data_IF_813204120898
#
_entry.id   IF_813204120898
#
_cell.length_a   1.000
_cell.length_b   1.000
_cell.length_c   1.000
_cell.angle_alpha   90.00
_cell.angle_beta   90.00
_cell.angle_gamma   90.00
#
_symmetry.space_group_name_H-M   'P 1'
#
loop_
_entity.id
_entity.type
_entity.pdbx_description
1 polymer ?
#
# COMPACT_ATOMS: atom_id res chain seq x y z
N UNK A 1 -11.25 7.49 -55.44
CA UNK A 1 -10.89 7.38 -54.71
C UNK A 1 -10.50 6.41 -54.32
N UNK A 2 -8.99 5.99 -54.00
CA UNK A 2 -8.02 4.72 -53.56
C UNK A 2 -8.91 4.36 -52.03
N UNK A 3 -9.51 3.08 -51.83
CA UNK A 3 -9.79 2.71 -50.91
C UNK A 3 -8.71 2.55 -49.72
N UNK A 4 -8.23 3.07 -48.30
CA UNK A 4 -7.49 3.22 -47.84
C UNK A 4 -7.20 1.07 -47.19
N UNK A 5 -6.31 0.80 -48.02
CA UNK A 5 -5.97 -0.83 -47.39
C UNK A 5 -5.31 -0.71 -46.55
N UNK A 6 -6.05 -1.10 -44.80
CA UNK A 6 -5.49 -1.56 -43.86
C UNK A 6 -4.73 -2.09 -43.72
N UNK A 7 -3.42 -2.17 -43.94
CA UNK A 7 -2.51 -3.64 -43.83
C UNK A 7 -2.68 -4.33 -42.83
N UNK A 8 -2.74 -5.61 -42.24
CA UNK A 8 -3.20 -6.30 -41.30
C UNK A 8 -1.55 -6.65 -40.76
N UNK A 9 -1.49 -6.45 -39.13
CA UNK A 9 -0.31 -6.07 -38.55
C UNK A 9 0.57 -6.88 -38.83
N UNK A 10 0.58 -8.52 -38.85
CA UNK A 10 1.92 -9.04 -39.30
C UNK A 10 2.33 -8.71 -40.91
N UNK A 11 1.58 -8.06 -41.96
CA UNK A 11 1.70 -7.42 -43.00
C UNK A 11 2.68 -6.16 -43.03
N UNK A 12 3.24 -5.45 -42.00
CA UNK A 12 3.52 -4.75 -41.77
C UNK A 12 5.14 -4.83 -42.21
N UNK A 13 6.04 -4.06 -42.37
CA UNK A 13 7.55 -3.83 -42.46
C UNK A 13 7.85 -3.82 -40.89
N UNK A 14 9.05 -4.83 -40.68
CA UNK A 14 9.21 -5.27 -39.69
C UNK A 14 9.91 -3.83 -38.73
N UNK A 15 10.39 -2.89 -38.93
CA UNK A 15 10.35 -1.76 -38.25
C UNK A 15 9.53 -0.94 -37.91
N UNK A 16 8.07 -1.21 -38.64
CA UNK A 16 6.39 -0.77 -38.07
C UNK A 16 6.44 -1.31 -36.88
N UNK A 17 6.49 -2.68 -37.16
CA UNK A 17 6.05 -3.76 -36.35
C UNK A 17 6.94 -4.07 -34.78
N UNK A 18 8.23 -3.70 -34.95
CA UNK A 18 8.80 -3.16 -33.63
C UNK A 18 8.49 -1.76 -33.10
N UNK A 19 7.96 -0.88 -33.94
CA UNK A 19 7.98 0.30 -33.39
C UNK A 19 6.61 0.31 -32.61
N UNK A 20 5.41 -0.36 -32.95
CA UNK A 20 4.14 -0.54 -32.27
C UNK A 20 4.25 -1.74 -31.01
N UNK A 21 5.41 -2.79 -31.28
CA UNK A 21 5.69 -3.04 -30.18
C UNK A 21 6.01 -2.28 -28.60
N UNK A 22 7.40 -1.71 -29.27
CA UNK A 22 7.60 -0.83 -28.13
C UNK A 22 6.72 0.23 -27.70
N UNK A 23 6.25 0.76 -28.64
CA UNK A 23 5.12 1.96 -28.22
C UNK A 23 4.05 1.34 -27.18
N UNK A 24 4.00 0.14 -27.50
CA UNK A 24 2.59 -0.46 -26.98
C UNK A 24 3.44 -1.12 -25.23
N UNK A 25 4.20 -0.90 -25.09
CA UNK A 25 5.25 -1.38 -23.89
C UNK A 25 4.77 -0.10 -23.31
N UNK A 26 4.44 -0.70 -21.90
CA UNK A 26 3.76 0.52 -20.81
C UNK A 26 5.24 1.27 -19.99
N UNK A 27 5.87 2.15 -20.61
CA UNK A 27 7.01 2.85 -19.72
C UNK A 27 6.71 3.35 -18.43
N UNK A 28 7.40 3.00 -17.34
CA UNK A 28 7.42 3.31 -16.53
C UNK A 28 8.92 4.64 -16.34
N UNK A 29 7.28 5.77 -16.13
CA UNK A 29 8.29 6.96 -16.36
C UNK A 29 8.44 7.23 -14.71
N UNK A 30 9.65 7.85 -14.91
CA UNK A 30 9.75 8.58 -13.23
C UNK A 30 9.30 9.01 -12.59
N UNK A 31 8.53 8.16 -11.24
CA UNK A 31 7.76 9.19 -10.49
C UNK A 31 5.77 8.06 -10.87
N UNK A 32 6.55 6.80 -11.28
CA UNK A 32 5.16 6.15 -11.92
C UNK A 32 5.03 4.84 -10.56
N UNK A 33 3.92 5.10 -9.87
CA UNK A 33 3.56 4.34 -8.57
C UNK A 33 2.91 2.99 -8.79
N UNK A 34 3.44 1.62 -8.81
CA UNK A 34 2.50 0.46 -9.22
C UNK A 34 1.86 -0.15 -7.59
N UNK A 35 0.79 -0.68 -7.46
CA UNK A 35 0.51 -1.42 -6.70
C UNK A 35 1.11 -3.01 -6.93
N UNK A 36 1.55 -3.47 -6.49
CA UNK A 36 1.51 -4.93 -6.67
C UNK A 36 0.78 -6.02 -5.53
N UNK A 37 0.23 -6.70 -5.63
CA UNK A 37 -0.26 -7.85 -4.99
C UNK A 37 0.57 -9.03 -3.99
N UNK A 38 1.12 -9.23 -3.39
CA UNK A 38 1.83 -10.26 -3.25
C UNK A 38 1.72 -11.02 -2.43
N UNK A 39 1.78 -12.46 -1.99
CA UNK A 39 2.01 -13.56 -0.77
C UNK A 39 3.39 -13.42 -0.68
N UNK A 40 3.20 -13.31 0.78
CA UNK A 40 4.18 -13.28 1.92
C UNK A 40 4.50 -14.95 1.95
N UNK A 41 5.74 -15.57 2.67
CA UNK A 41 6.39 -16.95 2.63
C UNK A 41 7.35 -16.59 3.54
N UNK A 42 7.53 -17.56 4.52
CA UNK A 42 8.70 -17.94 5.23
C UNK A 42 9.83 -17.98 4.16
N UNK A 43 11.00 -17.58 4.09
CA UNK A 43 12.03 -17.95 3.15
C UNK A 43 12.25 -19.68 2.86
N UNK A 44 11.99 -20.35 1.55
CA UNK A 44 12.58 -21.45 2.02
C UNK A 44 13.91 -21.75 1.28
N UNK A 45 14.40 -22.05 3.14
CA UNK A 45 16.04 -22.26 3.08
C UNK A 45 16.31 -23.39 1.80
N UNK A 46 16.64 -22.98 0.79
CA UNK A 46 17.88 -23.99 0.04
C UNK A 46 19.04 -24.60 0.72
N UNK A 47 19.65 -25.68 1.38
CA UNK A 47 20.19 -26.23 2.41
C UNK A 47 21.45 -24.80 2.13
N UNK A 48 21.84 -24.71 3.49
CA UNK A 48 23.27 -24.05 3.74
C UNK A 48 23.77 -22.86 4.36
N UNK A 49 22.77 -21.61 4.73
CA UNK A 49 23.28 -20.78 5.00
C UNK A 49 21.96 -20.22 6.13
N UNK A 50 21.93 -19.63 7.52
CA UNK A 50 20.95 -19.43 7.96
C UNK A 50 21.44 -17.84 8.09
N UNK A 51 20.24 -17.16 7.35
CA UNK A 51 19.97 -15.70 7.58
C UNK A 51 19.78 -15.76 8.83
N UNK A 52 20.73 -14.60 9.56
CA UNK A 52 20.36 -14.36 11.11
C UNK A 52 19.07 -12.89 10.99
N UNK A 53 17.72 -13.00 10.31
CA UNK A 53 17.17 -12.35 10.18
C UNK A 53 15.61 -12.88 10.11
N UNK A 54 14.74 -12.36 10.18
CA UNK A 54 13.21 -12.23 10.61
C UNK A 54 12.91 -12.02 8.86
N UNK A 55 13.55 -12.66 7.70
CA UNK A 55 13.20 -12.07 6.41
C UNK A 55 12.01 -12.97 5.89
N UNK A 56 11.11 -12.68 5.14
CA UNK A 56 10.08 -13.03 4.78
C UNK A 56 10.10 -13.00 3.55
N UNK A 57 9.91 -13.53 2.32
CA UNK A 57 10.00 -13.29 0.43
C UNK A 57 8.73 -13.29 0.42
N UNK A 58 8.80 -12.23 -0.44
CA UNK A 58 7.50 -11.85 -1.14
C UNK A 58 7.50 -12.67 -2.93
N UNK A 59 6.23 -12.84 -3.58
CA UNK A 59 6.50 -13.65 -4.58
C UNK A 59 4.60 -12.74 -4.96
N UNK A 60 4.36 -12.76 -6.12
CA UNK A 60 3.31 -12.46 -6.96
C UNK A 60 1.96 -13.05 -6.17
N UNK A 61 1.09 -12.77 -5.39
CA UNK A 61 -0.03 -13.28 -5.23
C UNK A 61 -0.51 -14.58 -6.27
N UNK A 62 -0.73 -15.53 -5.54
CA UNK A 62 -1.53 -16.53 -6.45
C UNK A 62 -2.72 -16.28 -7.52
N UNK A 63 -2.97 -16.04 -8.46
CA UNK A 63 -4.12 -16.04 -9.06
C UNK A 63 -4.94 -14.74 -8.86
N UNK A 64 -3.96 -13.61 -8.60
CA UNK A 64 -4.03 -12.17 -9.07
C UNK A 64 -4.20 -11.86 -10.18
N UNK A 65 -4.90 -10.52 -10.66
CA UNK A 65 -4.85 -9.81 -12.38
C UNK A 65 -5.09 -9.03 -11.95
N UNK A 66 -4.60 -7.76 -10.50
CA UNK A 66 -4.52 -6.64 -10.42
C UNK A 66 -3.60 -5.92 -10.26
N UNK A 67 -2.48 -6.88 -10.02
CA UNK A 67 -0.82 -6.00 -10.04
C UNK A 67 -0.67 -5.35 -11.37
N UNK A 68 -0.30 -4.27 -10.71
CA UNK A 68 0.57 -3.05 -11.97
C UNK A 68 1.82 -3.97 -13.15
N UNK A 69 2.30 -4.70 -12.77
CA UNK A 69 2.88 -5.44 -13.08
C UNK A 69 2.67 -6.32 -14.42
N UNK A 70 1.35 -6.60 -14.12
CA UNK A 70 0.53 -7.28 -14.94
C UNK A 70 0.14 -6.72 -16.27
N UNK A 71 0.49 -5.43 -16.38
CA UNK A 71 0.29 -4.63 -17.64
C UNK A 71 0.53 -4.70 -18.90
N UNK A 72 1.21 -5.32 -18.47
CA UNK A 72 2.31 -5.57 -19.93
C UNK A 72 2.75 -7.28 -20.10
N UNK A 73 1.46 -7.67 -19.59
CA UNK A 73 1.20 -9.33 -19.32
C UNK A 73 0.97 -10.01 -20.90
N UNK A 74 -0.43 -8.99 -21.63
CA UNK A 74 -0.75 -9.36 -22.54
C UNK A 74 0.73 -9.41 -23.85
N UNK A 75 1.77 -8.23 -24.13
CA UNK A 75 2.55 -8.47 -24.61
C UNK A 75 3.41 -9.77 -24.27
N UNK A 76 3.61 -9.86 -23.51
CA UNK A 76 4.70 -10.79 -23.27
C UNK A 76 3.53 -12.37 -23.65
N UNK A 77 2.71 -12.53 -23.53
CA UNK A 77 1.95 -13.35 -24.13
C UNK A 77 1.40 -13.44 -25.41
N UNK A 78 1.45 -12.65 -26.30
CA UNK A 78 0.87 -12.18 -27.53
C UNK A 78 2.25 -13.13 -28.76
N UNK A 79 2.86 -13.35 -28.93
CA UNK A 79 4.04 -13.67 -30.13
C UNK A 79 5.87 -13.47 -29.92
N UNK A 80 6.58 -14.28 -30.47
CA UNK A 80 7.61 -14.29 -30.03
C UNK A 80 8.49 -12.82 -30.14
N UNK A 81 8.24 -12.29 -30.98
CA UNK A 81 8.70 -10.60 -31.57
C UNK A 81 8.42 -10.11 -30.05
N UNK A 82 6.96 -9.53 -29.61
CA UNK A 82 6.62 -8.96 -28.62
C UNK A 82 7.32 -9.29 -26.85
N UNK A 83 7.70 -10.84 -26.91
CA UNK A 83 8.46 -10.73 -25.71
C UNK A 83 9.74 -10.76 -26.00
N UNK A 84 10.87 -10.79 -27.52
CA UNK A 84 11.63 -10.23 -27.58
C UNK A 84 12.14 -8.98 -27.44
N UNK A 85 10.82 -8.25 -27.97
CA UNK A 85 10.76 -6.39 -27.55
C UNK A 85 11.00 -6.43 -25.95
N UNK A 86 10.22 -7.01 -25.36
CA UNK A 86 9.99 -7.03 -23.74
C UNK A 86 11.28 -7.24 -23.30
N UNK A 87 12.14 -8.35 -23.95
CA UNK A 87 13.11 -8.24 -22.70
C UNK A 87 13.91 -7.61 -23.11
N UNK A 88 14.39 -7.03 -24.07
CA UNK A 88 15.37 -5.74 -24.49
C UNK A 88 14.95 -4.74 -23.79
N UNK A 89 13.76 -4.16 -24.14
CA UNK A 89 12.96 -2.88 -23.55
C UNK A 89 13.35 -2.94 -21.29
N UNK A 90 13.41 -3.92 -21.31
CA UNK A 90 13.26 -4.05 -19.57
C UNK A 90 14.85 -4.45 -19.26
N UNK A 91 15.66 -4.37 -20.12
CA UNK A 91 17.02 -4.67 -20.07
C UNK A 91 17.96 -2.99 -19.69
N UNK A 92 17.27 -1.88 -20.13
CA UNK A 92 17.58 -0.79 -20.07
C UNK A 92 17.35 -0.09 -18.69
N UNK A 93 18.33 -0.32 -18.10
CA UNK A 93 18.83 0.81 -17.00
C UNK A 93 17.84 0.75 -15.29
N UNK A 94 18.48 0.64 -14.42
CA UNK A 94 18.16 0.78 -12.90
C UNK A 94 18.45 -0.19 -11.66
N UNK A 95 19.77 0.74 -11.49
CA UNK A 95 20.08 0.10 -9.61
C UNK A 95 19.43 0.23 -8.51
N UNK A 96 18.06 0.03 -8.66
CA UNK A 96 16.51 -0.30 -7.98
C UNK A 96 15.52 -0.89 -8.24
N UNK A 97 15.51 -1.58 -9.30
CA UNK A 97 14.51 -2.22 -9.45
C UNK A 97 14.61 -3.89 -9.00
N UNK A 98 13.98 -4.11 -8.82
CA UNK A 98 13.49 -5.60 -8.21
C UNK A 98 12.85 -6.46 -9.55
N UNK A 99 13.03 -8.01 -9.05
CA UNK A 99 12.31 -8.97 -10.08
C UNK A 99 11.07 -10.22 -9.54
N UNK A 100 9.70 -9.55 -9.70
CA UNK A 100 8.30 -10.41 -9.47
C UNK A 100 8.40 -11.81 -10.35
N UNK A 101 8.46 -13.18 -9.84
CA UNK A 101 7.92 -13.88 -10.42
C UNK A 101 6.62 -14.19 -10.96
N UNK A 102 6.18 -14.34 -12.22
CA UNK A 102 5.08 -14.56 -12.57
C UNK A 102 4.91 -16.07 -13.26
N UNK A 103 3.78 -16.61 -12.80
CA UNK A 103 3.56 -17.99 -13.04
C UNK A 103 2.78 -18.19 -14.27
N UNK A 104 3.25 -19.00 -15.16
CA UNK A 104 2.74 -18.83 -16.73
C UNK A 104 2.27 -20.23 -17.11
N UNK A 105 1.31 -20.16 -17.82
CA UNK A 105 0.35 -21.31 -18.94
C UNK A 105 1.73 -21.67 -19.66
N UNK A 106 3.28 -21.92 -19.28
CA UNK A 106 4.33 -22.88 -19.68
C UNK A 106 5.16 -22.39 -20.12
N UNK A 107 5.39 -20.99 -19.59
CA UNK A 107 7.03 -20.11 -19.71
C UNK A 107 6.80 -18.99 -18.30
N UNK A 108 7.28 -19.19 -17.20
CA UNK A 108 7.67 -18.24 -16.35
C UNK A 108 8.25 -16.87 -16.53
N UNK A 109 7.88 -15.75 -16.03
CA UNK A 109 8.47 -14.60 -16.94
C UNK A 109 8.44 -13.71 -15.40
N UNK A 110 9.35 -12.72 -15.41
CA UNK A 110 9.59 -12.18 -14.10
C UNK A 110 9.56 -10.54 -14.37
N UNK A 111 8.24 -10.13 -13.53
CA UNK A 111 8.31 -8.50 -13.98
C UNK A 111 9.01 -7.24 -13.72
N UNK A 112 9.44 -6.53 -13.71
CA UNK A 112 10.00 -5.35 -12.74
C UNK A 112 9.23 -4.56 -12.02
N UNK A 113 10.05 -4.23 -11.22
CA UNK A 113 9.30 -3.88 -9.88
C UNK A 113 10.56 -2.63 -9.38
N UNK A 114 9.60 -1.73 -8.44
CA UNK A 114 10.55 -1.12 -7.81
C UNK A 114 10.26 -1.22 -6.32
N UNK A 115 11.33 -2.08 -5.27
CA UNK A 115 10.54 -2.02 -4.29
C UNK A 115 10.63 -0.87 -3.37
N UNK A 116 11.23 0.22 -3.19
CA UNK A 116 11.53 1.52 -2.66
C UNK A 116 10.64 2.46 -2.88
N UNK A 117 10.08 2.35 -4.37
CA UNK A 117 9.02 3.25 -4.61
C UNK A 117 7.38 2.72 -4.64
N UNK A 118 7.43 1.22 -5.29
CA UNK A 118 6.04 0.69 -5.41
C UNK A 118 5.34 0.25 -3.96
N UNK A 119 4.01 0.28 -4.43
CA UNK A 119 3.25 -0.33 -3.64
C UNK A 119 3.25 -1.36 -3.27
N UNK A 120 3.47 -2.67 -2.22
CA UNK A 120 2.82 -4.31 -2.22
C UNK A 120 2.51 -4.34 -1.57
N UNK A 121 0.98 -4.70 -1.62
CA UNK A 121 -0.27 -4.75 -0.92
C UNK A 121 0.20 -6.50 -0.83
N UNK A 122 -0.35 -6.81 0.65
CA UNK A 122 0.23 -8.39 0.98
C UNK A 122 -1.33 -9.03 1.16
N UNK A 123 -1.51 -9.90 0.22
CA UNK A 123 -2.60 -11.35 -0.15
C UNK A 123 -2.42 -11.96 0.29
N UNK A 124 -1.99 -12.68 1.90
CA UNK A 124 -1.51 -14.21 2.04
C UNK A 124 -2.52 -14.84 2.54
N UNK A 125 -2.26 -16.04 1.83
CA UNK A 125 -3.43 -17.13 2.49
C UNK A 125 -3.08 -17.88 3.59
N UNK A 126 -1.98 -17.52 4.64
CA UNK A 126 -1.79 -18.40 5.56
C UNK A 126 -1.54 -17.06 6.39
N UNK A 127 -1.21 -16.07 6.46
CA UNK A 127 -0.94 -14.92 7.31
C UNK A 127 -0.03 -14.97 8.54
N UNK A 128 0.67 -16.28 8.17
CA UNK A 128 1.40 -16.66 9.05
C UNK A 128 3.15 -15.95 8.91
N UNK A 129 3.60 -15.73 10.77
CA UNK A 129 4.50 -14.82 10.63
C UNK A 129 5.50 -14.97 11.61
N UNK A 130 7.01 -14.56 11.45
CA UNK A 130 7.63 -15.32 12.50
C UNK A 130 7.60 -14.62 13.86
N UNK A 131 7.76 -15.80 14.98
CA UNK A 131 7.03 -15.35 16.25
C UNK A 131 8.27 -14.19 16.99
N UNK A 132 9.49 -13.78 15.97
CA UNK A 132 10.33 -13.10 16.70
C UNK A 132 10.21 -11.63 16.34
N UNK A 133 9.89 -10.58 17.62
CA UNK A 133 9.55 -9.28 17.41
C UNK A 133 11.12 -8.61 17.93
N UNK A 134 12.08 -9.92 18.59
CA UNK A 134 13.41 -9.03 18.39
C UNK A 134 14.45 -8.16 17.36
N UNK A 135 14.13 -8.68 16.10
CA UNK A 135 14.89 -8.47 15.54
C UNK A 135 13.39 -7.55 14.33
N UNK A 136 13.93 -6.27 14.02
CA UNK A 136 13.05 -5.88 12.82
C UNK A 136 12.68 -6.55 11.53
N UNK A 137 11.55 -6.72 11.28
CA UNK A 137 11.22 -7.54 10.07
C UNK A 137 11.46 -6.82 8.46
N UNK A 138 11.83 -7.62 8.04
CA UNK A 138 12.25 -7.59 6.17
C UNK A 138 11.71 -8.14 5.41
N UNK A 139 10.88 -7.86 4.42
CA UNK A 139 9.54 -8.00 3.23
C UNK A 139 10.56 -8.00 2.36
N UNK A 140 11.26 -9.14 1.81
CA UNK A 140 12.30 -8.98 0.74
C UNK A 140 11.76 -9.50 -0.92
N UNK A 141 12.07 -9.19 -2.04
CA UNK A 141 11.84 -9.37 -3.01
C UNK A 141 13.49 -10.05 -3.92
N UNK A 142 13.21 -11.43 -3.96
CA UNK A 142 14.53 -11.67 -5.00
C UNK A 142 14.93 -10.77 -5.95
N UNK A 143 16.25 -9.95 -5.82
CA UNK A 143 16.85 -9.55 -6.80
C UNK A 143 17.30 -10.62 -7.77
N UNK A 144 17.06 -10.75 -9.17
CA UNK A 144 17.62 -11.93 -10.21
C UNK A 144 18.71 -11.02 -11.05
N UNK A 145 19.64 -10.49 -10.09
CA UNK A 145 20.81 -9.93 -10.93
C UNK A 145 21.74 -10.75 -11.66
N UNK A 146 22.35 -10.46 -12.74
CA UNK A 146 23.16 -11.60 -13.76
C UNK A 146 24.69 -12.29 -12.86
N UNK A 147 24.64 -11.53 -11.67
CA UNK A 147 26.11 -11.64 -10.88
C UNK A 147 25.40 -12.37 -9.64
N UNK A 148 24.52 -12.54 -9.22
CA UNK A 148 23.80 -13.77 -8.07
C UNK A 148 22.73 -12.95 -7.66
N UNK A 149 22.21 -13.81 -6.64
CA UNK A 149 21.42 -13.31 -5.56
C UNK A 149 20.99 -12.51 -4.70
N UNK A 150 20.65 -11.00 -5.05
CA UNK A 150 20.82 -10.10 -4.10
C UNK A 150 19.33 -10.29 -4.09
N UNK A 151 18.88 -9.57 -2.52
CA UNK A 151 17.65 -9.46 -2.17
C UNK A 151 17.36 -7.88 -1.78
N UNK A 152 16.22 -7.77 -1.89
CA UNK A 152 15.79 -6.09 -2.05
C UNK A 152 14.63 -6.06 -0.79
N UNK A 153 14.47 -5.12 0.41
CA UNK A 153 13.71 -5.13 1.05
C UNK A 153 12.56 -4.20 0.56
N UNK A 154 11.35 -4.31 0.81
CA UNK A 154 10.25 -3.44 0.35
C UNK A 154 9.86 -2.23 1.28
N UNK A 155 9.87 -0.97 1.06
CA UNK A 155 9.60 0.03 2.28
C UNK A 155 8.20 0.28 1.86
N UNK A 156 7.59 0.19 0.76
CA UNK A 156 5.66 0.71 1.05
C UNK A 156 5.12 -0.89 1.43
N UNK A 157 4.66 -0.97 2.14
CA UNK A 157 3.39 -2.19 2.56
C UNK A 157 2.36 -1.87 2.99
N UNK A 158 1.35 -2.50 1.76
CA UNK A 158 -0.33 -1.97 1.84
C UNK A 158 -1.11 -3.66 2.41
N UNK A 159 -2.58 -3.11 2.75
CA UNK A 159 -3.40 -3.97 3.12
C UNK A 159 -4.80 -3.28 3.13
N UNK A 160 -5.34 -4.09 2.42
CA UNK A 160 -6.77 -3.80 1.73
C UNK A 160 -7.66 -4.17 3.07
N UNK A 161 -8.26 -2.99 3.02
CA UNK A 161 -9.50 -2.87 4.16
C UNK A 161 -10.37 -3.57 4.29
N UNK A 162 -11.15 -4.08 5.27
CA UNK A 162 -12.49 -4.78 5.03
C UNK A 162 -12.98 -4.17 6.69
N UNK A 163 -14.32 -4.08 6.61
CA UNK A 163 -15.22 -3.41 7.07
C UNK A 163 -15.32 -4.44 8.61
N UNK A 164 -15.07 -5.67 8.29
CA UNK A 164 -15.36 -6.92 9.28
C UNK A 164 -14.24 -6.66 10.53
N UNK A 165 -13.49 -6.14 10.31
CA UNK A 165 -12.11 -5.89 10.74
C UNK A 165 -12.15 -4.71 12.24
N UNK A 166 -13.47 -4.48 12.22
CA UNK A 166 -14.00 -3.54 13.48
C UNK A 166 -14.80 -4.62 14.09
N UNK A 167 -15.50 -6.31 13.79
CA UNK A 167 -15.86 -6.77 14.44
C UNK A 167 -15.27 -7.99 15.30
N UNK A 168 -16.00 -8.14 16.58
CA UNK A 168 -14.95 -8.88 17.61
C UNK A 168 -13.96 -8.86 17.68
N UNK A 169 -13.48 -7.67 18.20
CA UNK A 169 -12.05 -6.95 18.19
C UNK A 169 -11.61 -7.45 19.70
N UNK A 170 -10.31 -7.96 19.76
CA UNK A 170 -10.42 -8.59 20.85
C UNK A 170 -9.79 -7.30 22.27
N UNK A 171 -9.63 -7.85 23.10
CA UNK A 171 -9.90 -6.76 24.54
C UNK A 171 -7.44 -6.28 25.18
N UNK A 172 -6.88 -7.16 24.11
CA UNK A 172 -5.78 -6.68 24.13
C UNK A 172 -4.87 -6.41 22.82
N UNK A 173 -4.11 -6.18 22.87
CA UNK A 173 -3.42 -5.87 21.47
C UNK A 173 -2.23 -7.08 21.31
N UNK A 174 -1.66 -7.63 21.80
CA UNK A 174 -1.14 -9.08 22.32
C UNK A 174 -2.21 -10.13 21.29
N UNK A 175 -3.32 -10.08 21.90
CA UNK A 175 -4.57 -11.02 21.23
C UNK A 175 -4.77 -10.90 19.43
N UNK A 176 -4.83 -9.66 19.66
CA UNK A 176 -4.75 -9.06 18.12
C UNK A 176 -3.82 -9.41 17.34
N UNK A 177 -2.73 -9.22 17.66
CA UNK A 177 -1.55 -9.73 17.18
C UNK A 177 -1.09 -11.21 17.20
N UNK A 178 -1.82 -11.83 17.85
CA UNK A 178 -2.02 -13.09 17.32
C UNK A 178 -2.93 -14.30 16.42
N UNK A 179 -3.79 -12.85 15.84
CA UNK A 179 -4.87 -13.83 14.53
C UNK A 179 -4.18 -13.69 13.43
N UNK A 180 -4.79 -15.00 13.19
CA UNK A 180 -4.12 -15.38 11.74
C UNK A 180 -4.88 -14.24 10.56
N UNK A 181 -4.88 -13.66 10.46
CA UNK A 181 -6.05 -12.34 9.63
C UNK A 181 -5.31 -11.13 9.49
N UNK A 182 -5.74 -10.49 8.10
CA UNK A 182 -5.08 -10.04 7.89
C UNK A 182 -4.10 -8.39 9.01
N UNK A 183 -5.73 -8.29 9.43
CA UNK A 183 -5.43 -6.96 10.39
C UNK A 183 -4.73 -7.70 11.85
N UNK A 184 -4.80 -8.96 12.05
CA UNK A 184 -3.30 -9.42 13.30
C UNK A 184 -1.96 -8.80 12.28
N UNK A 185 -1.68 -9.47 11.23
CA UNK A 185 -0.46 -9.46 10.05
C UNK A 185 -0.19 -7.33 10.60
N UNK A 186 -1.19 -6.79 10.39
CA UNK A 186 -0.98 -5.66 9.96
C UNK A 186 -0.53 -5.02 11.73
N UNK A 187 -1.24 -5.66 12.82
CA UNK A 187 -0.81 -5.54 14.00
C UNK A 187 0.59 -5.40 14.34
N UNK A 188 0.85 -6.83 13.87
CA UNK A 188 2.47 -6.94 13.98
C UNK A 188 3.26 -6.37 13.49
N UNK A 189 3.12 -6.31 12.11
CA UNK A 189 4.14 -4.60 11.53
C UNK A 189 4.31 -3.76 12.29
N UNK A 190 2.98 -2.82 12.15
CA UNK A 190 3.07 -1.92 13.41
C UNK A 190 3.54 -2.29 14.60
N UNK A 191 3.37 -3.08 15.33
CA UNK A 191 4.33 -3.64 16.50
C UNK A 191 5.79 -3.48 16.34
N UNK A 192 5.96 -4.47 15.63
CA UNK A 192 7.44 -4.76 15.05
C UNK A 192 8.41 -3.31 14.54
N UNK A 193 7.54 -2.20 13.94
CA UNK A 193 7.81 -0.72 13.22
C UNK A 193 8.23 -0.34 14.45
N UNK A 194 7.47 -0.21 15.30
CA UNK A 194 7.17 0.69 17.30
C UNK A 194 8.67 -0.08 17.90
N UNK A 195 8.85 -1.35 18.04
CA UNK A 195 10.02 -1.47 18.70
C UNK A 195 11.26 -1.36 17.97
N UNK A 196 11.27 -1.67 16.89
CA UNK A 196 12.59 -1.27 16.38
C UNK A 196 12.90 0.24 15.53
N UNK A 197 12.22 0.87 15.96
CA UNK A 197 12.32 2.66 15.57
C UNK A 197 12.37 2.44 13.88
N UNK A 198 11.51 1.45 12.79
CA UNK A 198 11.62 1.25 11.52
C UNK A 198 11.18 2.83 11.13
N UNK A 199 11.83 4.04 10.82
CA UNK A 199 11.17 4.94 9.98
C UNK A 199 11.08 4.99 8.55
N UNK A 200 11.99 3.93 8.08
CA UNK A 200 11.68 3.95 6.43
C UNK A 200 10.73 2.92 5.64
N UNK A 201 10.56 2.70 6.92
CA UNK A 201 8.82 1.37 6.58
C UNK A 201 7.64 2.45 6.03
N UNK A 202 7.08 2.40 5.43
CA UNK A 202 5.71 2.92 5.25
C UNK A 202 4.53 2.05 5.08
N UNK A 203 3.39 2.21 5.83
CA UNK A 203 2.57 1.29 6.06
C UNK A 203 0.93 1.67 5.86
N UNK A 204 0.59 1.07 4.50
CA UNK A 204 -0.74 1.78 3.61
C UNK A 204 -1.71 0.92 4.20
N UNK A 205 -3.54 1.97 4.61
CA UNK A 205 -4.05 1.17 4.05
C UNK A 205 -4.93 1.26 2.76
N UNK A 206 -5.75 0.45 2.21
CA UNK A 206 -6.27 0.59 0.84
C UNK A 206 -7.58 0.37 1.19
N UNK A 207 -8.71 1.78 0.70
CA UNK A 207 -10.09 1.55 0.63
C UNK A 207 -10.66 1.83 -0.42
N UNK A 208 -10.76 0.23 -0.98
CA UNK A 208 -11.41 -0.06 -2.20
C UNK A 208 -12.87 1.36 -2.68
N UNK A 209 -13.95 1.24 -1.25
CA UNK A 209 -14.99 1.30 -1.73
C UNK A 209 -15.89 2.43 -0.58
N UNK A 210 -14.72 3.29 -0.27
CA UNK A 210 -14.92 4.64 0.49
C UNK A 210 -14.93 5.94 -0.26
N UNK A 211 -16.28 6.46 -0.35
CA UNK A 211 -16.20 7.64 -0.98
C UNK A 211 -15.62 8.36 -0.08
N UNK A 212 -14.56 9.72 -1.03
CA UNK A 212 -13.96 10.91 -0.46
C UNK A 212 -13.81 11.76 -1.21
N UNK A 213 -13.01 12.84 -0.44
CA UNK A 213 -12.96 14.14 -1.37
C UNK A 213 -11.79 14.89 -0.65
N UNK A 214 -11.34 15.42 -1.71
CA UNK A 214 -10.16 16.50 -2.35
C UNK A 214 -9.65 17.39 -0.90
N UNK A 215 -9.11 17.20 -0.12
CA UNK A 215 -8.81 18.68 0.71
C UNK A 215 -8.49 19.33 -0.46
N UNK A 216 -9.01 20.78 -0.19
CA UNK A 216 -8.54 22.36 -0.93
C UNK A 216 -7.47 22.56 -0.43
N UNK A 217 -6.82 22.84 1.02
CA UNK A 217 -5.62 23.21 0.99
C UNK A 217 -4.49 22.35 0.68
N UNK A 218 -4.44 21.25 0.58
CA UNK A 218 -3.14 20.28 0.31
C UNK A 218 -3.06 20.42 -1.23
N UNK A 219 -1.86 20.43 -1.49
CA UNK A 219 -1.24 20.96 -3.15
C UNK A 219 -1.53 19.60 -3.63
N UNK A 220 -2.62 19.79 -4.62
CA UNK A 220 -2.64 18.84 -6.04
C UNK A 220 -2.63 17.63 -5.26
N UNK A 221 -3.49 16.47 -6.18
CA UNK A 221 -2.73 14.95 -5.90
C UNK A 221 -1.71 14.35 -6.30
N UNK A 222 -1.05 14.13 -4.87
CA UNK A 222 0.34 13.35 -5.28
C UNK A 222 0.26 12.16 -7.00
N UNK A 223 0.90 12.02 -7.70
CA UNK A 223 0.55 11.31 -8.58
C UNK A 223 0.03 9.96 -8.76
N UNK A 224 -1.15 9.40 -8.96
CA UNK A 224 -2.27 8.48 -9.22
C UNK A 224 -1.06 7.28 -9.22
N UNK A 225 -1.29 6.52 -7.65
CA UNK A 225 -0.53 5.11 -7.51
C UNK A 225 -1.50 4.15 -8.74
N UNK A 226 -1.03 3.14 -9.62
CA UNK A 226 -2.05 2.44 -10.00
C UNK A 226 -1.75 0.84 -9.85
N UNK A 227 -2.89 0.17 -9.89
CA UNK A 227 -2.95 -1.36 -9.61
C UNK A 227 -2.85 -1.52 -11.61
N UNK A 228 -3.69 -2.97 -11.75
CA UNK A 228 -3.57 -3.52 -13.30
C UNK A 228 -4.44 -2.12 -14.23
N UNK A 229 -5.64 -1.84 -13.63
CA UNK A 229 -6.56 -1.20 -14.26
C UNK A 229 -7.71 0.01 -13.29
N UNK A 230 -6.82 0.08 -12.29
CA UNK A 230 -7.10 1.29 -11.39
C UNK A 230 -6.10 2.24 -10.46
N UNK A 231 -6.92 3.39 -10.75
CA UNK A 231 -6.24 4.35 -10.15
C UNK A 231 -6.05 5.11 -8.84
N UNK A 232 -5.18 5.07 -7.79
CA UNK A 232 -5.12 4.93 -6.61
C UNK A 232 -5.15 6.36 -6.08
N UNK A 233 -5.18 7.20 -5.21
CA UNK A 233 -4.76 8.47 -4.89
C UNK A 233 -4.46 8.01 -3.19
N UNK A 234 -3.52 8.51 -2.73
CA UNK A 234 -3.42 9.10 -1.30
C UNK A 234 -4.28 10.10 -0.37
N UNK A 235 -5.04 9.72 0.71
CA UNK A 235 -6.25 10.33 1.29
C UNK A 235 -5.70 10.45 2.76
N UNK A 236 -6.36 11.51 3.31
CA UNK A 236 -6.38 11.35 5.15
C UNK A 236 -8.09 10.91 5.43
N UNK A 237 -7.38 9.91 6.47
CA UNK A 237 -8.77 9.56 7.60
C UNK A 237 -9.73 10.45 8.02
N UNK A 238 -8.61 11.74 8.38
CA UNK A 238 -9.62 12.98 9.59
C UNK A 238 -9.81 13.95 8.05
N UNK A 239 -10.78 13.85 7.21
CA UNK A 239 -11.16 14.88 6.21
C UNK A 239 -11.91 15.52 7.41
N UNK A 240 -11.91 16.55 7.66
CA UNK A 240 -12.80 17.44 8.58
C UNK A 240 -12.76 18.68 6.51
N UNK A 241 -14.03 19.25 6.72
CA UNK A 241 -13.83 20.13 5.33
C UNK A 241 -14.01 21.38 6.45
N UNK A 242 -12.79 22.11 6.02
CA UNK A 242 -12.27 23.38 6.17
C UNK A 242 -13.50 24.52 6.25
N UNK A 243 -14.35 24.25 5.14
CA UNK A 243 -15.36 24.93 4.28
C UNK A 243 -16.65 24.77 4.70
N UNK A 244 -16.81 23.42 5.39
CA UNK A 244 -18.35 23.32 6.11
C UNK A 244 -18.02 23.23 7.82
N UNK A 245 -16.88 22.62 8.26
CA UNK A 245 -16.59 22.28 9.35
C UNK A 245 -16.85 20.66 9.76
N UNK A 246 -17.63 20.05 8.79
CA UNK A 246 -17.97 18.80 9.03
C UNK A 246 -17.20 17.33 9.17
N UNK A 247 -16.73 16.49 9.32
CA UNK A 247 -16.36 15.69 9.00
C UNK A 247 -17.39 15.31 7.57
N UNK A 248 -17.05 14.62 6.42
CA UNK A 248 -17.36 14.17 5.26
C UNK A 248 -17.72 12.35 5.48
N UNK A 249 -18.15 12.00 6.77
CA UNK A 249 -18.25 10.38 6.10
C UNK A 249 -19.63 9.99 5.16
N UNK A 250 -18.98 9.90 3.98
CA UNK A 250 -20.82 9.44 3.00
C UNK A 250 -21.39 8.43 3.33
N UNK A 251 -20.07 7.81 3.21
CA UNK A 251 -21.00 6.22 3.28
C UNK A 251 -20.16 5.78 4.00
N UNK A 252 -19.96 6.28 5.06
CA UNK A 252 -19.54 5.29 6.28
C UNK A 252 -18.06 4.21 6.49
N UNK A 253 -17.66 3.98 5.15
CA UNK A 253 -16.80 3.56 5.06
C UNK A 253 -15.08 3.77 5.77
N UNK A 254 -15.24 5.06 5.45
CA UNK A 254 -13.92 6.06 5.94
C UNK A 254 -14.34 5.94 7.29
N UNK A 255 -15.11 6.17 8.06
CA UNK A 255 -15.68 5.81 9.53
C UNK A 255 -15.44 4.63 10.14
N UNK A 256 -15.39 3.71 9.56
CA UNK A 256 -14.93 2.46 9.71
C UNK A 256 -13.55 2.25 9.85
N UNK A 257 -12.92 2.54 9.11
CA UNK A 257 -11.45 2.81 9.22
C UNK A 257 -10.82 3.42 9.97
N UNK A 258 -11.73 4.58 10.76
CA UNK A 258 -11.02 5.56 11.34
C UNK A 258 -11.43 4.95 12.61
N UNK A 259 -12.74 4.22 12.73
CA UNK A 259 -12.80 3.17 14.07
C UNK A 259 -11.90 2.13 14.54
N UNK A 260 -11.25 1.87 13.80
CA UNK A 260 -10.40 0.66 13.31
C UNK A 260 -8.61 1.20 14.00
N UNK A 261 -8.69 2.78 13.22
CA UNK A 261 -7.06 2.85 13.61
C UNK A 261 -7.15 3.75 15.13
N UNK A 262 -8.44 3.96 15.69
CA UNK A 262 -9.01 4.50 17.18
C UNK A 262 -8.43 3.24 18.03
N UNK A 263 -9.28 2.40 17.58
CA UNK A 263 -9.06 0.75 18.18
C UNK A 263 -7.57 0.52 18.62
N UNK A 264 -7.25 0.86 16.90
CA UNK A 264 -5.56 -0.04 17.16
C UNK A 264 -4.75 0.73 18.05
N UNK A 265 -4.91 2.86 18.92
CA UNK A 265 -4.53 2.95 18.80
C UNK A 265 -5.05 3.16 20.62
N UNK A 266 -5.68 2.75 21.16
CA UNK A 266 -6.16 2.47 22.39
C UNK A 266 -5.98 1.37 22.64
N UNK A 267 -5.98 -0.13 22.13
CA UNK A 267 -5.26 -1.04 22.29
C UNK A 267 -4.09 -1.31 22.37
N UNK A 268 -3.22 -0.16 21.45
CA UNK A 268 -1.99 0.11 21.25
C UNK A 268 -0.95 0.75 22.61
N UNK A 269 -1.84 1.39 23.53
CA UNK A 269 -1.22 1.99 24.74
C UNK A 269 -0.61 1.04 25.82
N UNK A 270 -0.87 -0.24 25.68
CA UNK A 270 -0.54 -1.31 26.54
C UNK A 270 0.79 -1.80 26.04
N UNK A 271 1.20 -1.55 24.77
CA UNK A 271 2.53 -1.87 23.96
C UNK A 271 3.59 -0.56 24.24
N UNK A 272 3.32 0.58 24.80
CA UNK A 272 3.87 1.75 25.34
C UNK A 272 5.35 1.00 26.13
N UNK A 273 5.13 0.57 27.35
CA UNK A 273 6.13 -0.18 28.27
C UNK A 273 7.07 -1.34 27.52
N UNK A 274 7.06 -1.64 25.92
CA UNK A 274 7.38 -2.75 25.47
C UNK A 274 8.92 -1.91 24.83
N UNK A 275 8.82 -0.35 24.44
CA UNK A 275 9.81 0.14 24.14
C UNK A 275 11.09 0.19 24.95
N UNK A 276 12.04 0.25 24.24
CA UNK A 276 13.44 0.23 24.40
C UNK A 276 13.90 1.61 25.37
N UNK A 277 13.30 2.66 24.44
CA UNK A 277 13.23 4.10 25.54
C UNK A 277 11.89 4.67 26.14
N UNK A 278 11.32 3.59 26.79
CA UNK A 278 9.84 3.57 27.41
C UNK A 278 10.16 4.18 29.12
N UNK A 279 9.88 5.48 29.53
CA UNK A 279 10.50 6.09 30.56
C UNK A 279 8.64 6.53 31.30
N UNK A 280 8.81 6.17 32.50
CA UNK A 280 7.54 6.31 33.02
C UNK A 280 7.21 7.63 33.18
N UNK A 281 6.20 8.43 32.97
CA UNK A 281 6.03 9.74 33.31
C UNK A 281 5.45 9.03 34.49
N UNK A 282 5.73 9.69 35.42
CA UNK A 282 5.27 9.98 36.69
C UNK A 282 4.02 11.31 36.99
N UNK A 283 2.94 11.19 36.42
CA UNK A 283 1.72 11.81 36.90
C UNK A 283 1.93 12.86 38.00
N UNK A 284 3.13 14.32 38.02
CA UNK A 284 3.25 15.26 39.08
C UNK A 284 4.40 16.38 38.26
N UNK A 285 3.15 16.58 37.28
CA UNK A 285 2.82 18.48 37.71
C UNK A 285 1.46 18.68 36.72
N UNK A 286 0.96 19.36 37.80
CA UNK A 286 -0.19 20.40 36.71
C UNK A 286 0.33 21.00 35.63
N UNK A 287 0.52 20.81 34.47
CA UNK A 287 0.75 21.27 33.31
C UNK A 287 -0.03 21.20 32.36
N UNK A 288 -0.69 22.03 31.91
CA UNK A 288 -1.68 21.71 30.52
C UNK A 288 -0.91 21.74 29.77
N UNK A 289 0.13 20.74 29.27
CA UNK A 289 0.55 20.34 28.45
C UNK A 289 0.15 18.88 27.78
N UNK A 290 -0.81 19.06 26.25
CA UNK A 290 -1.24 18.02 26.21
C UNK A 290 -0.08 16.73 25.89
N UNK A 291 0.07 15.60 26.60
CA UNK A 291 0.87 14.62 26.64
C UNK A 291 0.77 13.64 25.53
N UNK A 292 1.28 13.90 24.00
CA UNK A 292 1.17 13.11 22.91
C UNK A 292 0.47 11.43 23.54
N UNK A 293 -0.53 11.39 23.07
CA UNK A 293 -1.48 10.26 23.18
C UNK A 293 -0.41 9.28 22.57
N UNK A 294 0.08 7.74 22.86
CA UNK A 294 0.29 7.01 22.27
C UNK A 294 -0.82 6.18 21.17
N UNK A 295 -0.54 6.72 19.91
CA UNK A 295 -1.10 6.17 18.31
C UNK A 295 -0.03 5.49 17.79
N UNK A 296 0.10 3.87 17.87
CA UNK A 296 0.53 3.22 17.37
C UNK A 296 0.45 2.61 15.82
N UNK A 297 -0.92 3.24 15.49
CA UNK A 297 -0.95 3.70 13.58
C UNK A 297 -0.77 5.06 13.33
N UNK A 298 0.10 5.53 13.91
CA UNK A 298 0.64 6.92 13.47
C UNK A 298 0.97 6.52 12.99
N UNK A 299 1.65 7.48 11.82
CA UNK A 299 1.78 7.63 10.14
C UNK A 299 1.09 6.53 9.30
N UNK A 300 0.00 6.15 9.43
CA UNK A 300 -0.53 4.94 8.48
C UNK A 300 -0.90 6.00 7.50
N UNK A 301 -1.14 5.49 5.97
CA UNK A 301 -1.76 6.01 5.01
C UNK A 301 -2.18 5.59 4.58
N UNK A 302 -3.31 6.72 3.81
CA UNK A 302 -4.22 5.77 3.61
C UNK A 302 -4.60 6.03 2.15
N UNK A 303 -4.94 4.93 1.48
CA UNK A 303 -5.55 4.67 -0.52
C UNK A 303 -7.06 4.71 -0.30
N UNK A 304 -7.19 5.36 -1.45
CA UNK A 304 -8.45 5.08 -2.35
C UNK A 304 -8.91 5.43 -3.49
N UNK A 305 -9.66 4.13 -3.96
CA UNK A 305 -9.92 4.50 -5.51
C UNK A 305 -10.52 5.88 -6.01
N UNK A 306 -9.88 6.30 -6.90
CA UNK A 306 -9.83 7.16 -7.35
C UNK A 306 -11.21 7.84 -8.13
N UNK A 307 -12.07 6.99 -8.44
CA UNK A 307 -13.34 6.96 -8.87
C UNK A 307 -14.35 7.08 -7.90
N UNK A 308 -13.92 6.68 -6.56
CA UNK A 308 -14.65 6.87 -5.87
C UNK A 308 -14.92 8.39 -4.63
N UNK A 309 -14.16 9.48 -5.83
CA UNK A 309 -13.88 10.81 -5.51
C UNK A 309 -15.43 11.31 -5.40
N UNK A 310 -15.74 12.25 -4.57
CA UNK A 310 -17.29 13.26 -4.54
C UNK A 310 -17.21 14.36 -4.52
N UNK A 311 -17.40 15.47 -5.24
CA UNK A 311 -17.43 16.89 -5.68
C UNK A 311 -18.13 17.31 -4.84
N UNK A 312 -18.16 17.65 -3.44
CA UNK A 312 -19.22 17.79 -2.09
C UNK A 312 -19.10 18.43 -0.72
N UNK A 313 -18.13 19.01 -1.01
CA UNK A 313 -18.52 20.59 0.25
C UNK A 313 -19.19 21.75 -0.21
N UNK A 314 -20.13 21.67 -0.48
CA UNK A 314 -21.32 23.26 -0.73
C UNK A 314 -21.08 24.21 0.17
N UNK A 315 -20.26 23.70 1.50
CA UNK A 315 -20.21 25.18 2.55
C UNK A 315 -20.93 24.59 3.53
N UNK A 316 -20.76 25.57 4.86
CA UNK A 316 -21.61 25.77 6.13
C UNK A 316 -23.10 25.60 5.66
N UNK A 317 -24.01 24.95 5.74
CA UNK A 317 -25.26 24.45 5.73
C UNK A 317 -26.03 25.81 6.29
N UNK A 318 -27.05 26.62 5.81
CA UNK A 318 -27.83 27.27 6.91
C UNK A 318 -28.34 26.78 7.96
N UNK A 319 -28.27 27.21 8.98
CA UNK A 319 -28.65 26.44 10.49
C UNK A 319 -28.12 25.68 11.86
N UNK A 320 -27.01 26.34 12.02
CA UNK A 320 -26.85 26.50 13.36
C UNK A 320 -26.63 27.95 13.73
N UNK A 321 -27.63 28.12 14.34
CA UNK A 321 -27.63 29.92 15.00
C UNK A 321 -26.85 29.16 16.03
N UNK A 322 -25.32 30.30 16.34
CA UNK A 322 -24.92 30.96 17.65
C UNK A 322 -26.06 31.37 18.59
N UNK A 323 -26.56 29.97 19.32
CA UNK A 323 -26.80 30.35 20.83
C UNK A 323 -26.11 31.68 21.82
N UNK A 324 -26.28 32.87 20.91
CA UNK A 324 -26.12 33.48 21.86
C UNK A 324 -26.42 33.76 22.73
N UNK A 325 -26.07 33.24 24.02
CA UNK A 325 -25.66 33.89 25.45
C UNK A 325 -25.69 35.05 25.55
N UNK A 326 -27.01 36.00 25.58
CA UNK A 326 -26.90 37.30 25.65
C UNK A 326 -28.50 37.80 26.58
N UNK A 327 -28.79 36.80 27.61
CA UNK A 327 -29.86 37.63 28.06
C UNK A 327 -29.59 37.01 29.97
N UNK A 328 -28.40 37.85 30.65
CA UNK A 328 -28.93 38.07 32.04
C UNK A 328 -29.19 39.79 31.66
N UNK A 329 -30.19 39.73 31.30
CA UNK A 329 -30.89 41.40 32.06
C UNK A 329 -31.57 41.29 33.29
N UNK A 330 -30.80 42.43 33.93
CA UNK A 330 -30.84 43.32 35.28
C UNK A 330 -30.95 42.71 36.60
#
# INVERSE_FOLDING_TARGET
MAASSFNPFPRLPTELRLQIWIGACVSHQPGDYGIHYIDVCEPRFTEGIPSPSCTLTARLADGDKSSACLRNGGLWTACKESRDVMLQYSSVDGHHCARISIRGNGKDWDARVYPTQDIFCIKSKTWNTPDTHAEGWQIQIPDLSPGGLRTTSIQNIAFEFDESWNKDLPKCYYDLMSETSARGFLSRLLYNRFLNDLTTLEIWIIVKNGQWTIDPYRPRPTKPLHDYDTDYIPVSEYFSCRHCLRTHDFDGVFQSVRSFTNSLDDLGMACEKDHRNYTPTYDDVGGWGFEEQFCISSDVGFLAHRDMQIDLCTGRGPDEKEDDDSDLGF
#
